data_IF_523247216657
#
_entry.id   IF_523247216657
#
_cell.length_a   1.000
_cell.length_b   1.000
_cell.length_c   1.000
_cell.angle_alpha   90.00
_cell.angle_beta   90.00
_cell.angle_gamma   90.00
#
_symmetry.space_group_name_H-M   'P 1'
#
loop_
_entity.id
_entity.type
_entity.pdbx_description
1 polymer ?
#
# COMPACT_ATOMS: atom_id res chain seq x y z
N UNK A 1 19.06 21.67 25.64
CA UNK A 1 18.92 21.10 24.23
C UNK A 1 18.59 20.87 23.73
N UNK A 2 16.49 21.47 23.37
CA UNK A 2 15.85 21.49 22.67
C UNK A 2 16.04 22.60 21.30
N UNK A 3 17.18 22.72 20.95
CA UNK A 3 17.63 23.32 19.87
C UNK A 3 17.96 22.22 18.63
N UNK A 4 18.86 21.42 19.23
CA UNK A 4 19.24 20.58 18.23
C UNK A 4 18.17 19.55 18.05
N UNK A 5 17.41 19.25 18.63
CA UNK A 5 16.52 17.72 18.41
C UNK A 5 15.17 18.42 17.48
N UNK A 6 14.47 20.00 17.83
CA UNK A 6 13.69 20.42 16.64
C UNK A 6 14.41 20.83 15.49
N UNK A 7 15.93 21.18 15.24
CA UNK A 7 16.91 20.88 13.96
C UNK A 7 16.61 19.45 13.58
N UNK A 8 16.90 18.57 14.13
CA UNK A 8 17.06 17.28 13.40
C UNK A 8 15.51 16.99 12.61
N UNK A 9 14.26 16.98 13.59
CA UNK A 9 12.96 16.76 12.82
C UNK A 9 12.68 17.94 11.80
N UNK A 10 13.19 19.10 11.60
CA UNK A 10 12.91 19.45 10.70
C UNK A 10 13.71 18.95 9.41
N UNK A 11 15.40 19.06 9.70
CA UNK A 11 15.76 18.24 8.59
C UNK A 11 14.74 16.81 8.12
N UNK A 12 14.62 16.37 8.61
CA UNK A 12 13.81 14.79 8.75
C UNK A 12 12.55 15.12 7.46
N UNK A 13 11.81 15.87 8.18
CA UNK A 13 10.79 16.40 7.71
C UNK A 13 11.00 17.00 6.36
N UNK A 14 12.00 17.72 5.78
CA UNK A 14 12.56 18.29 4.67
C UNK A 14 12.85 17.50 3.98
N UNK A 15 13.46 16.27 4.43
CA UNK A 15 13.70 14.91 3.46
C UNK A 15 12.75 14.31 2.92
N UNK A 16 11.68 13.84 3.83
CA UNK A 16 10.00 13.22 3.45
C UNK A 16 9.68 13.95 2.55
N UNK A 17 9.52 15.53 2.38
CA UNK A 17 8.75 16.00 1.74
C UNK A 17 9.56 16.42 0.51
N UNK A 18 10.68 16.73 0.22
CA UNK A 18 11.53 16.15 -0.91
C UNK A 18 11.20 14.57 -1.39
N UNK A 19 11.33 13.70 -0.61
CA UNK A 19 11.09 12.64 -1.26
C UNK A 19 9.83 12.45 -1.94
N UNK A 20 8.80 12.84 -1.23
CA UNK A 20 7.36 12.97 -1.90
C UNK A 20 6.62 13.87 -2.67
N UNK A 21 7.92 14.65 -3.43
CA UNK A 21 6.99 15.94 -4.09
C UNK A 21 8.52 15.75 -5.56
N UNK A 22 8.68 14.37 -5.75
CA UNK A 22 9.68 13.97 -6.88
C UNK A 22 8.93 13.92 -8.02
N UNK A 23 9.32 14.33 -9.19
CA UNK A 23 8.49 14.56 -10.62
C UNK A 23 8.00 12.77 -10.93
N UNK A 24 8.30 11.53 -10.25
CA UNK A 24 8.25 10.32 -10.56
C UNK A 24 7.25 9.80 -9.61
N UNK A 25 7.19 10.68 -8.50
CA UNK A 25 6.27 10.32 -7.36
C UNK A 25 4.93 11.19 -8.03
N UNK A 26 4.84 12.58 -8.43
CA UNK A 26 3.83 12.98 -9.42
C UNK A 26 3.43 11.80 -10.53
N UNK A 27 3.91 11.48 -11.47
CA UNK A 27 4.32 10.74 -12.91
C UNK A 27 3.17 9.16 -12.63
N UNK A 28 3.71 8.86 -11.26
CA UNK A 28 2.91 7.64 -10.58
C UNK A 28 1.26 7.92 -9.89
N UNK A 29 1.67 9.34 -9.53
CA UNK A 29 0.08 9.13 -8.72
C UNK A 29 -1.00 9.59 -10.07
N UNK A 30 -0.54 10.24 -11.30
CA UNK A 30 -1.36 10.23 -12.65
C UNK A 30 -1.72 8.76 -12.92
N UNK A 31 -0.91 7.74 -12.95
CA UNK A 31 -0.73 6.55 -13.29
C UNK A 31 -2.20 5.38 -12.41
N UNK A 32 -1.68 6.21 -11.52
CA UNK A 32 -3.13 5.57 -10.11
C UNK A 32 -4.55 5.77 -10.23
N UNK A 33 -4.45 7.05 -10.24
CA UNK A 33 -6.02 7.46 -11.22
C UNK A 33 -7.03 6.71 -11.71
N UNK A 34 -6.29 6.11 -12.48
CA UNK A 34 -6.93 5.41 -13.30
C UNK A 34 -7.07 3.95 -13.12
N UNK A 35 -6.69 3.44 -12.48
CA UNK A 35 -6.06 2.24 -12.11
C UNK A 35 -7.27 1.84 -11.14
N UNK A 36 -8.19 2.30 -10.48
CA UNK A 36 -9.01 2.09 -9.05
C UNK A 36 -10.02 0.62 -9.63
N UNK A 37 -10.88 1.01 -10.84
CA UNK A 37 -11.28 -0.12 -11.46
C UNK A 37 -10.98 -1.24 -12.25
N UNK A 38 -9.59 -1.11 -12.37
CA UNK A 38 -8.89 -2.13 -13.34
C UNK A 38 -8.60 -3.62 -12.14
N UNK A 39 -9.31 -5.18 -12.28
CA UNK A 39 -8.59 -5.47 -11.74
C UNK A 39 -7.45 -5.97 -12.07
N UNK A 40 -6.45 -6.19 -10.76
CA UNK A 40 -4.89 -6.34 -10.54
C UNK A 40 -4.24 -7.48 -11.80
N UNK A 41 -5.33 -8.43 -11.82
CA UNK A 41 -4.71 -9.23 -12.76
C UNK A 41 -4.05 -8.86 -14.39
N UNK A 42 -5.07 -7.73 -14.30
CA UNK A 42 -5.00 -7.25 -15.84
C UNK A 42 -3.85 -5.74 -15.86
N UNK A 43 -3.45 -5.25 -14.58
CA UNK A 43 -2.28 -4.48 -14.78
C UNK A 43 -0.81 -4.76 -15.41
N UNK A 44 -1.00 -3.70 -15.85
CA UNK A 44 0.47 -3.75 -16.81
C UNK A 44 1.61 -3.32 -15.89
N UNK A 45 2.93 -3.56 -15.94
CA UNK A 45 4.49 -3.71 -15.17
C UNK A 45 4.80 -2.06 -14.91
N UNK A 46 4.05 -1.14 -15.74
CA UNK A 46 4.27 0.04 -15.76
C UNK A 46 3.25 0.84 -14.32
N UNK A 47 2.31 -0.09 -14.38
CA UNK A 47 1.05 0.01 -13.50
C UNK A 47 1.61 -0.46 -12.11
N UNK A 48 2.26 -1.45 -12.03
CA UNK A 48 2.82 -2.22 -10.98
C UNK A 48 3.73 -1.75 -10.30
N UNK A 49 4.48 -1.30 -10.89
CA UNK A 49 5.95 -0.41 -10.97
C UNK A 49 5.49 1.18 -10.46
N UNK A 50 4.55 1.81 -10.83
CA UNK A 50 3.91 3.05 -10.13
C UNK A 50 3.26 2.58 -9.00
N UNK A 51 2.65 1.64 -8.46
CA UNK A 51 2.14 1.40 -7.33
C UNK A 51 3.53 1.08 -6.73
N UNK A 52 4.16 0.61 -6.76
CA UNK A 52 5.52 -0.11 -5.89
C UNK A 52 6.25 1.03 -5.56
N UNK A 53 6.42 1.85 -6.45
CA UNK A 53 7.24 3.32 -5.94
C UNK A 53 6.34 4.11 -5.23
N UNK A 54 5.29 4.13 -5.61
CA UNK A 54 4.42 5.14 -3.98
C UNK A 54 4.34 4.48 -2.60
N UNK A 55 4.28 3.01 -2.59
CA UNK A 55 4.45 2.51 -1.49
C UNK A 55 5.80 2.31 -0.61
N UNK A 56 6.46 2.03 -1.64
CA UNK A 56 8.08 2.56 -1.19
C UNK A 56 8.06 3.65 -1.06
N UNK A 57 8.30 4.82 -1.47
CA UNK A 57 8.22 6.35 -0.85
C UNK A 57 7.36 6.55 0.16
N UNK A 58 6.53 6.04 0.12
CA UNK A 58 4.70 6.33 1.49
C UNK A 58 6.00 5.61 2.65
N UNK A 59 6.32 4.42 2.69
CA UNK A 59 7.00 3.18 3.50
C UNK A 59 8.07 4.35 4.27
N UNK A 60 8.77 4.46 3.51
CA UNK A 60 10.34 5.34 3.85
C UNK A 60 9.78 6.47 4.98
N UNK A 61 8.66 7.24 4.14
CA UNK A 61 7.87 8.01 4.68
C UNK A 61 7.28 8.13 6.36
N UNK A 62 6.58 6.77 6.46
CA UNK A 62 6.05 6.24 7.63
C UNK A 62 7.32 5.99 8.64
N UNK A 63 8.36 4.88 8.08
CA UNK A 63 9.61 5.06 8.88
C UNK A 63 9.67 6.05 9.64
N UNK A 64 10.29 7.62 8.75
CA UNK A 64 11.09 8.56 9.51
C UNK A 64 9.94 9.37 10.43
N UNK A 65 8.58 9.02 10.05
CA UNK A 65 6.91 9.61 11.40
C UNK A 65 7.64 8.70 12.38
N UNK A 66 7.37 7.20 12.66
CA UNK A 66 7.94 6.09 13.35
C UNK A 66 8.96 6.45 14.60
N UNK A 67 10.12 6.81 13.23
CA UNK A 67 11.40 7.23 14.19
C UNK A 67 11.29 8.76 14.64
N UNK A 68 10.17 9.18 14.63
CA UNK A 68 10.52 10.46 15.30
C UNK A 68 11.37 11.36 14.60
N UNK A 69 11.88 11.12 13.62
CA UNK A 69 12.62 11.86 12.78
C UNK A 69 11.70 12.90 11.40
N UNK A 70 10.64 12.50 11.37
CA UNK A 70 9.49 13.30 10.72
C UNK A 70 8.61 14.17 11.65
N UNK A 71 8.12 14.95 11.26
CA UNK A 71 6.72 15.52 11.78
C UNK A 71 5.64 14.57 11.32
N UNK A 72 4.93 14.27 12.25
CA UNK A 72 3.53 13.15 11.55
C UNK A 72 2.24 14.47 10.92
N UNK A 73 2.30 15.34 11.88
CA UNK A 73 1.72 16.60 11.24
C UNK A 73 1.46 16.96 10.16
N UNK A 74 2.97 17.73 9.87
CA UNK A 74 2.92 18.21 8.38
C UNK A 74 2.98 17.29 7.36
N UNK A 75 3.11 15.74 7.88
CA UNK A 75 3.15 14.51 6.44
C UNK A 75 1.49 14.48 6.29
N UNK A 76 0.64 14.71 7.61
CA UNK A 76 -0.43 14.06 7.26
C UNK A 76 -1.15 15.42 6.72
N UNK A 77 -0.88 16.54 6.68
CA UNK A 77 -1.84 18.14 6.53
C UNK A 77 -1.01 17.78 5.02
N UNK A 78 -0.32 17.58 4.43
CA UNK A 78 0.06 17.20 2.67
C UNK A 78 -0.38 16.20 1.69
N UNK A 79 -0.31 14.82 2.90
CA UNK A 79 -0.56 13.51 1.75
C UNK A 79 -1.21 12.89 2.30
N UNK A 80 -2.37 12.82 3.91
CA UNK A 80 -3.30 11.44 3.91
C UNK A 80 -3.90 11.22 2.69
N UNK A 81 -4.68 12.20 1.91
CA UNK A 81 -5.39 11.75 1.12
C UNK A 81 -4.54 10.63 0.18
N UNK A 82 -3.48 10.97 -0.18
CA UNK A 82 -2.64 10.51 -0.94
C UNK A 82 -2.42 9.54 -0.71
N UNK A 83 -1.92 9.13 0.28
CA UNK A 83 -1.31 7.83 1.33
C UNK A 83 -2.74 7.04 1.17
N UNK A 84 -3.94 7.35 1.79
CA UNK A 84 -4.66 6.66 1.77
C UNK A 84 -5.32 6.04 0.24
N UNK A 85 -5.55 6.88 -0.72
CA UNK A 85 -6.00 6.48 -1.81
C UNK A 85 -4.87 5.35 -2.44
N UNK A 86 -3.77 6.05 -2.37
CA UNK A 86 -2.42 4.80 -2.45
C UNK A 86 -2.79 3.58 -1.96
N UNK A 87 -3.08 3.11 -0.68
CA UNK A 87 -3.76 2.57 0.20
C UNK A 87 -4.47 0.95 -0.36
N UNK A 88 -5.31 2.23 -0.69
CA UNK A 88 -6.67 1.37 -1.23
C UNK A 88 -7.00 0.75 -2.66
N UNK A 89 -5.75 1.40 -3.27
CA UNK A 89 -5.58 0.63 -4.66
C UNK A 89 -4.34 -0.21 -4.59
N UNK A 90 -3.34 -0.31 -4.25
CA UNK A 90 -2.19 -1.17 -3.97
C UNK A 90 -2.83 -2.21 -2.85
N UNK A 91 -4.27 -2.53 -2.57
CA UNK A 91 -3.97 -3.61 -1.56
C UNK A 91 -3.88 -4.99 -2.15
N UNK A 92 -4.62 -5.26 -3.50
CA UNK A 92 -4.25 -6.41 -3.98
C UNK A 92 -2.67 -6.73 -4.43
N UNK A 93 -2.03 -5.73 -4.83
CA UNK A 93 -0.76 -5.98 -5.07
C UNK A 93 0.16 -5.86 -3.79
N UNK A 94 0.37 -5.46 -2.94
CA UNK A 94 0.67 -5.74 -1.71
C UNK A 94 0.54 -6.98 -1.20
N UNK A 95 -1.13 -7.79 -0.91
CA UNK A 95 -1.12 -8.89 -0.89
C UNK A 95 0.05 -10.17 -1.64
N UNK A 96 -0.34 -9.85 -2.54
CA UNK A 96 0.60 -10.57 -4.14
C UNK A 96 1.90 -10.55 -3.31
N UNK A 97 2.88 -9.65 -3.12
CA UNK A 97 3.92 -9.33 -2.54
C UNK A 97 4.33 -10.09 -1.82
N UNK A 98 3.64 -9.96 -0.81
CA UNK A 98 3.70 -10.63 0.41
C UNK A 98 3.66 -12.45 0.92
N UNK A 99 2.58 -12.84 -0.54
CA UNK A 99 2.45 -13.97 -0.75
C UNK A 99 3.46 -14.53 -1.32
N UNK A 100 4.20 -13.67 -2.07
CA UNK A 100 5.48 -14.14 -2.93
C UNK A 100 6.57 -14.20 -2.45
N UNK A 101 6.89 -13.41 -1.59
CA UNK A 101 7.78 -13.07 -0.79
C UNK A 101 7.80 -13.70 0.50
N UNK A 102 7.08 -14.31 1.46
CA UNK A 102 6.51 -14.55 2.80
C UNK A 102 7.13 -13.56 4.00
N UNK A 103 6.73 -12.52 3.73
CA UNK A 103 6.78 -11.20 4.35
C UNK A 103 5.49 -10.48 4.89
N UNK A 104 4.95 -10.81 5.69
CA UNK A 104 3.88 -10.17 5.92
C UNK A 104 4.05 -8.70 6.24
N UNK A 105 4.83 -8.20 6.68
CA UNK A 105 5.13 -7.13 7.04
C UNK A 105 6.13 -5.99 6.24
N UNK A 106 5.83 -6.42 4.60
CA UNK A 106 6.12 -5.75 3.73
C UNK A 106 5.65 -4.31 3.70
N UNK A 107 6.15 -3.21 3.46
CA UNK A 107 5.60 -1.35 3.54
C UNK A 107 4.54 -1.48 4.81
N UNK A 108 4.86 -2.29 6.07
CA UNK A 108 4.16 -1.43 7.39
C UNK A 108 4.02 -0.69 7.57
N UNK A 109 5.26 0.31 7.85
CA UNK A 109 4.88 1.17 8.31
C UNK A 109 4.26 2.47 6.98
N UNK A 110 3.78 2.12 5.58
CA UNK A 110 2.83 2.82 4.46
C UNK A 110 1.62 2.57 5.17
N UNK A 111 1.40 1.56 5.45
CA UNK A 111 0.21 0.88 5.79
C UNK A 111 -0.60 1.67 7.24
N UNK A 112 0.40 1.58 8.73
CA UNK A 112 0.57 2.57 9.83
C UNK A 112 -0.21 3.92 9.66
N UNK A 113 0.56 4.53 8.15
CA UNK A 113 0.52 5.77 7.90
C UNK A 113 -0.73 6.09 6.95
N UNK A 114 -1.25 4.75 6.86
CA UNK A 114 -2.43 5.11 5.71
C UNK A 114 -3.49 5.21 6.95
N UNK A 115 -3.66 3.79 7.63
CA UNK A 115 -4.71 3.72 8.62
C UNK A 115 -4.92 4.51 9.98
N UNK A 116 -3.34 5.30 10.16
CA UNK A 116 -3.23 6.20 11.27
C UNK A 116 -2.50 5.15 12.48
N UNK A 117 -1.80 6.20 12.97
CA UNK A 117 -1.28 5.67 14.50
C UNK A 117 -2.47 5.48 15.52
N UNK A 118 -3.48 5.15 15.49
CA UNK A 118 -4.85 4.80 16.47
C UNK A 118 -5.37 3.53 16.22
N UNK A 119 -5.29 3.04 14.73
CA UNK A 119 -6.35 1.79 14.87
C UNK A 119 -5.19 -0.10 13.95
N UNK A 120 -4.08 -0.08 15.13
CA UNK A 120 -3.65 -1.28 15.30
C UNK A 120 -4.86 -2.22 15.87
N UNK A 121 -5.84 -2.62 15.24
CA UNK A 121 -6.93 -3.40 14.99
C UNK A 121 -7.03 -4.36 13.88
N UNK A 122 -6.16 -5.34 13.76
CA UNK A 122 -6.07 -6.29 12.45
C UNK A 122 -8.00 -6.19 11.70
N UNK A 123 -7.23 -4.93 10.73
CA UNK A 123 -9.09 -5.63 9.53
C UNK A 123 -7.86 -5.37 7.79
N UNK A 124 -7.31 -6.71 8.24
CA UNK A 124 -6.90 -6.91 6.53
C UNK A 124 -8.55 -7.21 5.71
N UNK A 125 -8.04 -6.26 4.45
CA UNK A 125 -9.08 -6.49 3.79
C UNK A 125 -9.67 -7.73 2.82
N UNK A 126 -10.90 -8.19 3.27
CA UNK A 126 -11.12 -9.46 2.86
C UNK A 126 -11.13 -9.87 1.41
N UNK A 127 -10.34 -10.65 0.85
CA UNK A 127 -10.03 -11.13 -0.56
C UNK A 127 -11.15 -12.24 -0.30
N UNK A 128 -12.04 -11.88 -1.24
CA UNK A 128 -12.95 -12.28 -1.47
C UNK A 128 -12.36 -14.08 -2.35
N UNK A 129 -12.27 -14.89 -0.90
CA UNK A 129 -11.96 -16.57 -1.72
C UNK A 129 -13.09 -16.58 -2.46
N UNK A 130 -12.65 -17.16 -3.97
CA UNK A 130 -13.65 -17.50 -4.69
C UNK A 130 -13.63 -19.04 -4.31
N UNK A 131 -14.49 -19.54 -3.68
CA UNK A 131 -14.51 -20.89 -3.65
C UNK A 131 -14.66 -21.75 -4.62
N UNK A 132 -13.49 -23.04 -4.67
CA UNK A 132 -13.89 -24.21 -5.54
C UNK A 132 -14.64 -24.61 -5.08
N UNK A 133 -16.20 -25.12 -5.85
CA UNK A 133 -16.99 -26.27 -5.57
C UNK A 133 -16.93 -27.48 -6.06
N UNK A 134 -15.91 -27.78 -5.41
CA UNK A 134 -15.53 -29.73 -5.99
C UNK A 134 -16.91 -30.57 -5.53
N UNK A 135 -17.23 -31.21 -6.05
CA UNK A 135 -18.59 -32.08 -5.74
C UNK A 135 -18.70 -32.76 -7.43
N UNK A 136 -18.46 -33.68 -7.57
CA UNK A 136 -18.25 -34.87 -7.03
C UNK A 136 -19.26 -36.16 -7.73
N UNK A 137 -18.36 -36.89 -8.92
CA UNK A 137 -18.56 -37.86 -10.05
C UNK A 137 -19.60 -39.09 -9.17
N UNK A 138 -20.49 -39.98 -10.35
CA UNK A 138 -20.92 -40.63 -10.15
C UNK A 138 -22.30 -41.20 -10.32
N UNK A 139 -23.18 -41.60 -11.95
CA UNK A 139 -24.25 -41.98 -12.22
C UNK A 139 -24.33 -42.09 -13.38
N UNK A 140 -23.64 -43.50 -14.46
CA UNK A 140 -23.67 -43.82 -15.15
C UNK A 140 -25.07 -44.87 -15.66
N UNK A 141 -25.96 -44.25 -15.96
CA UNK A 141 -27.16 -45.32 -16.10
C UNK A 141 -27.50 -45.39 -17.46
N UNK A 142 -27.08 -46.63 -17.97
CA UNK A 142 -27.30 -47.07 -19.63
C UNK A 142 -29.20 -47.04 -19.90
N UNK A 143 -29.50 -46.51 -21.33
CA UNK A 143 -30.50 -47.14 -21.64
C UNK A 143 -30.81 -48.03 -22.30
N UNK A 144 -31.46 -49.02 -22.11
CA UNK A 144 -32.28 -50.65 -23.19
C UNK A 144 -33.77 -49.96 -23.69
N UNK A 145 -34.16 -50.13 -24.78
CA UNK A 145 -34.37 -51.19 -25.44
C UNK A 145 -33.91 -51.82 -26.56
#
# INVERSE_FOLDING_TARGET
METAQSGQLAQGTMEVVKLLTTPEMRSAAVVLRDMGEIPYGAWSEEQKSAVSLRCNNFDVAGMFVQSKMASEELIADGWTSSIQETYRIAGPHIAALRERFKNDTHWRYFEQLAIGSGAIGHTQPEVASAEPTSSGGAGITAPRP
#
